data_IF_434543246395
#
_entry.id   IF_434543246395
#
_cell.length_a   1.000
_cell.length_b   1.000
_cell.length_c   1.000
_cell.angle_alpha   90.00
_cell.angle_beta   90.00
_cell.angle_gamma   90.00
#
_symmetry.space_group_name_H-M   'P 1'
#
loop_
_entity.id
_entity.type
_entity.pdbx_description
1 polymer ?
#
# COMPACT_ATOMS: atom_id res chain seq x y z
N UNK A 1 -11.62 4.31 -0.65
CA UNK A 1 -10.81 2.79 -0.86
C UNK A 1 -10.41 1.99 0.83
N UNK A 2 -11.02 0.87 0.07
CA UNK A 2 -10.54 0.26 1.61
C UNK A 2 -9.71 -1.14 1.06
N UNK A 3 -8.63 -1.43 1.32
CA UNK A 3 -8.07 -2.35 1.13
C UNK A 3 -9.01 -4.14 1.17
N UNK A 4 -8.88 -5.16 -0.12
CA UNK A 4 -9.18 -6.36 0.23
C UNK A 4 -8.59 -7.27 -0.18
N UNK A 5 -7.52 -6.92 -1.00
CA UNK A 5 -6.49 -7.89 -1.24
C UNK A 5 -5.30 -7.60 -1.35
N UNK A 6 -4.24 -9.04 -1.84
CA UNK A 6 -3.06 -8.92 -1.67
C UNK A 6 -2.37 -9.82 -2.82
N UNK A 7 -2.12 -9.71 -3.89
CA UNK A 7 -1.20 -10.44 -4.71
C UNK A 7 0.30 -10.76 -4.65
N UNK A 8 0.84 -11.45 -4.49
CA UNK A 8 2.36 -11.55 -4.08
C UNK A 8 2.87 -12.12 -5.91
N UNK A 9 2.20 -12.31 -6.51
CA UNK A 9 2.40 -12.16 -8.10
C UNK A 9 3.10 -13.90 -8.08
N UNK A 10 3.06 -15.13 -7.12
CA UNK A 10 4.13 -16.15 -6.94
C UNK A 10 5.61 -16.13 -6.56
N UNK A 11 5.58 -14.58 -6.25
CA UNK A 11 7.11 -14.57 -6.14
C UNK A 11 7.28 -14.01 -4.69
N UNK A 12 7.20 -14.76 -4.06
CA UNK A 12 7.23 -14.99 -2.76
C UNK A 12 8.19 -14.26 -1.86
N UNK A 13 9.36 -14.13 -2.47
CA UNK A 13 10.96 -13.42 -2.07
C UNK A 13 11.18 -12.30 -2.66
N UNK A 14 10.46 -11.85 -3.69
CA UNK A 14 10.72 -10.41 -4.17
C UNK A 14 9.31 -9.99 -4.06
N UNK A 15 9.16 -8.75 -3.16
CA UNK A 15 8.13 -7.48 -2.69
C UNK A 15 8.12 -6.75 -3.96
N UNK A 16 9.13 -6.82 -5.20
CA UNK A 16 8.79 -5.14 -5.91
C UNK A 16 7.21 -5.60 -6.73
N UNK A 17 6.79 -6.73 -7.43
CA UNK A 17 5.83 -7.07 -8.21
C UNK A 17 4.52 -7.40 -7.39
N UNK A 18 4.95 -7.14 -6.20
CA UNK A 18 3.29 -7.06 -5.05
C UNK A 18 2.14 -6.14 -5.42
N UNK A 19 0.99 -6.58 -5.49
CA UNK A 19 -0.02 -5.73 -6.00
C UNK A 19 -1.23 -5.97 -4.95
N UNK A 20 -1.52 -4.82 -4.24
CA UNK A 20 -2.34 -4.64 -3.42
C UNK A 20 -4.12 -4.04 -3.83
N UNK A 21 -4.97 -4.87 -3.56
CA UNK A 21 -6.34 -4.62 -4.27
C UNK A 21 -7.23 -3.72 -3.61
N UNK A 22 -8.03 -2.52 -4.07
CA UNK A 22 -8.72 -1.75 -2.84
C UNK A 22 -10.57 -2.14 -3.87
N UNK A 23 -11.57 -2.04 -2.66
CA UNK A 23 -12.75 -1.73 -2.93
C UNK A 23 -12.68 -0.40 -2.98
N UNK A 24 -13.03 0.56 -4.10
CA UNK A 24 -13.65 2.41 -4.16
C UNK A 24 -14.82 2.87 -4.34
N UNK A 25 -15.38 3.14 -3.72
CA UNK A 25 -16.56 3.86 -3.78
C UNK A 25 -16.86 4.74 -5.02
N UNK A 26 -15.60 5.79 -4.39
CA UNK A 26 -15.79 6.52 -5.79
C UNK A 26 -14.95 6.73 -7.09
N UNK A 27 -14.46 4.80 -7.65
CA UNK A 27 -13.87 5.02 -8.29
C UNK A 27 -14.11 5.77 -9.71
N UNK A 28 -12.86 6.47 -9.84
CA UNK A 28 -12.91 6.99 -10.97
C UNK A 28 -11.29 7.65 -11.64
N UNK A 29 -10.23 6.67 -10.64
CA UNK A 29 -9.18 6.77 -10.92
C UNK A 29 -8.08 5.94 -12.39
N UNK A 30 -9.00 4.95 -13.10
CA UNK A 30 -8.52 4.23 -14.02
C UNK A 30 -10.09 4.28 -15.27
N UNK A 31 -9.86 3.83 -16.72
CA UNK A 31 -10.80 3.99 -17.27
C UNK A 31 -11.98 3.07 -17.21
N UNK A 32 -11.98 2.14 -16.19
CA UNK A 32 -13.07 1.13 -15.83
C UNK A 32 -13.75 1.56 -14.45
N UNK A 33 -14.74 1.90 -14.65
CA UNK A 33 -15.31 1.79 -13.45
C UNK A 33 -16.48 0.98 -12.68
N UNK A 34 -14.70 -0.20 -12.49
CA UNK A 34 -15.97 -1.05 -11.80
C UNK A 34 -15.83 -1.68 -10.16
N UNK A 35 -15.50 -0.16 -9.99
CA UNK A 35 -15.18 -0.37 -8.21
C UNK A 35 -13.89 -0.89 -7.38
N UNK A 36 -13.38 -1.00 -8.44
CA UNK A 36 -11.51 -1.54 -7.73
C UNK A 36 -10.81 -1.01 -8.17
N UNK A 37 -9.68 -0.75 -7.33
CA UNK A 37 -8.54 -0.41 -7.63
C UNK A 37 -6.90 -0.73 -7.30
N UNK A 38 -6.17 -0.97 -7.49
CA UNK A 38 -4.55 -1.67 -7.44
C UNK A 38 -3.80 -0.77 -7.82
N UNK A 39 -2.66 -0.79 -6.68
CA UNK A 39 -1.79 -0.40 -6.61
C UNK A 39 -0.73 -1.27 -5.93
N UNK A 40 1.15 -0.80 -6.36
CA UNK A 40 1.82 -1.65 -5.98
C UNK A 40 1.98 -1.17 -4.54
N UNK A 41 2.27 -2.28 -3.55
CA UNK A 41 2.70 -2.37 -2.31
C UNK A 41 3.45 -1.20 -2.15
N UNK A 42 4.97 -1.63 -2.27
CA UNK A 42 5.76 -0.77 -1.68
C UNK A 42 5.44 0.78 -2.29
N UNK A 43 4.70 0.83 -3.30
CA UNK A 43 4.35 2.37 -3.73
C UNK A 43 3.36 2.68 -2.16
N UNK A 44 2.24 2.00 -1.98
CA UNK A 44 1.73 2.20 -0.85
C UNK A 44 2.74 2.40 0.54
N UNK A 45 3.66 1.41 0.78
CA UNK A 45 4.30 1.26 2.23
C UNK A 45 4.95 3.01 1.95
N UNK A 46 5.74 3.14 0.93
CA UNK A 46 6.40 4.34 0.81
C UNK A 46 5.89 6.06 1.59
N UNK A 47 4.51 5.69 1.17
CA UNK A 47 3.65 7.25 1.52
C UNK A 47 3.12 7.11 3.08
N UNK A 48 3.90 5.78 3.92
CA UNK A 48 3.45 5.79 5.18
C UNK A 48 4.84 6.34 5.99
N UNK A 49 5.64 6.99 5.26
CA UNK A 49 6.89 7.03 5.31
C UNK A 49 7.57 8.47 5.44
N UNK A 50 7.60 9.14 6.53
CA UNK A 50 7.26 10.48 7.10
C UNK A 50 8.81 10.80 7.41
N UNK A 51 9.97 9.85 6.91
CA UNK A 51 10.76 9.84 7.53
C UNK A 51 12.03 11.26 7.66
N UNK A 52 11.66 12.38 7.32
CA UNK A 52 12.20 13.51 7.35
C UNK A 52 11.85 14.78 8.34
N UNK A 53 10.61 14.16 8.66
CA UNK A 53 9.34 14.68 9.72
C UNK A 53 9.79 14.22 11.39
N UNK A 54 10.21 12.84 10.85
CA UNK A 54 10.19 12.08 12.55
C UNK A 54 11.22 12.06 13.09
N UNK A 55 11.67 11.63 14.60
CA UNK A 55 13.05 12.16 15.28
C UNK A 55 13.57 10.64 15.07
N UNK A 56 14.64 10.35 15.54
CA UNK A 56 15.78 9.58 14.71
C UNK A 56 15.11 7.79 15.07
N UNK A 57 14.28 7.84 16.36
CA UNK A 57 14.23 6.38 16.39
C UNK A 57 12.62 6.27 15.85
N UNK A 58 11.93 7.18 15.15
CA UNK A 58 10.56 6.99 14.86
C UNK A 58 10.47 6.36 13.40
N UNK A 59 11.72 7.03 12.41
CA UNK A 59 12.09 6.69 11.18
C UNK A 59 11.31 6.05 10.41
N UNK A 60 11.46 4.61 10.69
CA UNK A 60 11.51 3.68 10.26
C UNK A 60 9.74 2.69 9.99
N UNK A 61 9.00 2.69 11.17
CA UNK A 61 7.90 2.10 11.25
C UNK A 61 6.70 2.71 12.07
N UNK A 62 6.99 4.24 11.72
CA UNK A 62 5.81 5.41 11.92
C UNK A 62 4.30 4.98 12.83
N UNK A 63 3.70 4.09 12.37
CA UNK A 63 2.17 3.32 12.32
C UNK A 63 2.75 1.85 12.86
N UNK A 64 3.33 1.36 13.14
CA UNK A 64 3.32 0.11 13.51
C UNK A 64 3.71 0.06 15.03
N UNK A 65 3.07 0.12 15.85
CA UNK A 65 3.61 0.32 17.62
C UNK A 65 3.17 -1.17 17.98
N UNK A 66 4.26 -1.77 18.41
CA UNK A 66 3.93 -2.99 19.23
C UNK A 66 3.66 -2.40 20.72
N UNK A 67 2.67 -2.70 21.44
CA UNK A 67 1.96 -2.62 22.45
C UNK A 67 3.15 -4.07 23.32
#
# INVERSE_FOLDING_TARGET
>A
MVLIGYDDMRTSDIMLDDVLVFADSYDTSDQCQDGYYTMSFERYVSQWFDHQVMGENEKNQQYVTIK
#
